data_IF_344562543909
#
_entry.id   IF_344562543909
#
_cell.length_a   1.000
_cell.length_b   1.000
_cell.length_c   1.000
_cell.angle_alpha   90.00
_cell.angle_beta   90.00
_cell.angle_gamma   90.00
#
_symmetry.space_group_name_H-M   'P 1'
#
loop_
_entity.id
_entity.type
_entity.pdbx_description
1 polymer ?
#
# COMPACT_ATOMS: atom_id res chain seq x y z
N UNK A 1 -19.45 3.36 4.39
CA UNK A 1 -20.23 2.03 4.19
C UNK A 1 -19.70 1.64 2.46
N UNK A 2 -19.41 0.52 1.95
CA UNK A 2 -19.89 0.23 0.37
C UNK A 2 -20.83 -1.00 0.35
N UNK A 3 -21.23 -0.77 -0.73
CA UNK A 3 -22.41 -1.88 -1.31
C UNK A 3 -22.41 -2.53 -3.15
N UNK A 4 -22.60 -3.54 -2.98
CA UNK A 4 -22.60 -3.78 -4.48
C UNK A 4 -23.76 -3.99 -4.92
N UNK A 5 -24.00 -3.72 -6.58
CA UNK A 5 -25.31 -2.92 -6.69
C UNK A 5 -24.95 -3.50 -8.35
N UNK A 6 -26.38 -3.73 -9.47
CA UNK A 6 -26.01 -3.83 -10.69
C UNK A 6 -26.13 -2.53 -11.45
N UNK A 7 -25.73 -2.08 -12.32
CA UNK A 7 -25.93 -0.77 -13.21
C UNK A 7 -27.01 -1.53 -14.58
N UNK A 8 -28.34 -1.36 -14.34
CA UNK A 8 -29.37 -1.48 -15.04
C UNK A 8 -28.86 -1.00 -16.76
N UNK A 9 -27.88 0.04 -17.11
CA UNK A 9 -27.67 0.28 -18.28
C UNK A 9 -26.47 -0.23 -18.97
N UNK A 10 -25.70 -0.87 -18.21
CA UNK A 10 -24.51 -1.62 -18.33
C UNK A 10 -24.59 -2.95 -18.07
N UNK A 11 -25.80 -3.54 -17.22
CA UNK A 11 -25.95 -4.95 -16.68
C UNK A 11 -24.90 -5.12 -15.99
N UNK A 12 -23.66 -4.34 -15.83
CA UNK A 12 -22.70 -5.14 -15.01
C UNK A 12 -22.55 -4.69 -13.28
N UNK A 13 -22.07 -5.59 -12.95
CA UNK A 13 -21.81 -5.46 -11.06
C UNK A 13 -20.69 -4.56 -10.60
N UNK A 14 -21.15 -3.32 -9.97
CA UNK A 14 -20.44 -2.02 -8.73
C UNK A 14 -20.18 -2.18 -8.09
N UNK A 15 -19.33 -1.22 -7.17
CA UNK A 15 -19.18 -1.01 -6.01
C UNK A 15 -19.65 0.28 -6.22
N UNK A 16 -20.49 0.84 -4.79
CA UNK A 16 -21.15 2.23 -4.42
C UNK A 16 -20.65 2.40 -3.15
N UNK A 17 -19.99 3.11 -3.47
CA UNK A 17 -19.40 3.92 -1.60
C UNK A 17 -19.98 5.49 -1.32
N UNK A 18 -20.60 5.14 -0.40
CA UNK A 18 -21.12 6.72 0.37
C UNK A 18 -20.16 7.35 1.00
N UNK A 19 -19.73 8.71 0.70
CA UNK A 19 -18.99 9.31 1.80
C UNK A 19 -19.61 10.58 1.89
N UNK A 20 -19.24 11.49 3.17
CA UNK A 20 -19.92 12.22 3.96
C UNK A 20 -18.97 13.47 4.21
N UNK A 21 -17.96 14.06 3.42
CA UNK A 21 -16.36 14.50 4.32
C UNK A 21 -16.46 16.00 4.65
N UNK A 22 -17.82 16.34 4.54
CA UNK A 22 -17.94 17.76 5.28
C UNK A 22 -18.08 18.37 6.62
N UNK A 23 -17.55 17.52 7.24
CA UNK A 23 -17.44 17.19 8.91
C UNK A 23 -16.47 17.96 9.50
N UNK A 24 -14.82 18.15 8.44
CA UNK A 24 -13.58 18.47 8.59
C UNK A 24 -13.25 19.02 7.57
N UNK A 25 -12.00 19.61 7.46
CA UNK A 25 -10.93 20.01 6.72
C UNK A 25 -10.43 19.05 6.09
N UNK A 26 -9.49 18.12 6.59
CA UNK A 26 -8.85 16.94 6.64
C UNK A 26 -9.75 15.77 5.70
N UNK A 27 -10.87 15.55 6.56
CA UNK A 27 -12.06 15.25 5.49
C UNK A 27 -12.33 14.88 4.37
N UNK A 28 -12.35 16.23 3.70
CA UNK A 28 -12.76 17.43 2.66
C UNK A 28 -11.68 16.81 1.75
N UNK A 29 -9.82 17.65 2.11
CA UNK A 29 -9.39 17.33 1.58
C UNK A 29 -9.08 15.99 1.14
N UNK A 30 -8.93 14.73 1.92
CA UNK A 30 -8.74 13.33 1.60
C UNK A 30 -9.58 12.74 0.30
N UNK A 31 -11.29 13.42 0.31
CA UNK A 31 -12.40 12.65 -0.39
C UNK A 31 -12.01 13.60 -1.88
N UNK A 32 -11.48 14.64 -1.91
CA UNK A 32 -10.70 15.59 -2.94
C UNK A 32 -9.70 15.42 -3.93
N UNK A 33 -8.96 14.39 -2.61
CA UNK A 33 -7.58 13.65 -3.21
C UNK A 33 -7.30 12.34 -3.79
N UNK A 34 -8.53 11.66 -3.62
CA UNK A 34 -8.97 10.33 -3.57
C UNK A 34 -9.71 10.94 -5.29
N UNK A 35 -11.01 11.48 -5.33
CA UNK A 35 -11.44 12.35 -6.57
C UNK A 35 -10.33 12.38 -7.55
N UNK A 36 -9.65 13.00 -7.40
CA UNK A 36 -8.53 13.47 -8.70
C UNK A 36 -7.31 12.61 -8.61
N UNK A 37 -7.31 11.64 -7.88
CA UNK A 37 -5.92 10.68 -8.23
C UNK A 37 -7.07 9.45 -9.07
N UNK A 38 -8.13 9.31 -8.59
CA UNK A 38 -8.82 8.32 -9.17
C UNK A 38 -9.38 8.29 -10.84
N UNK A 39 -9.58 9.99 -11.14
CA UNK A 39 -10.01 10.29 -12.56
C UNK A 39 -8.58 10.15 -13.01
N UNK A 40 -7.59 10.25 -12.37
CA UNK A 40 -6.07 10.29 -13.47
C UNK A 40 -5.55 8.64 -13.48
N UNK A 41 -5.87 7.66 -13.22
CA UNK A 41 -5.46 6.34 -12.59
C UNK A 41 -5.78 5.71 -13.68
N UNK A 42 -5.37 5.22 -14.75
CA UNK A 42 -5.97 4.23 -15.62
C UNK A 42 -4.63 3.03 -15.59
N UNK A 43 -5.15 1.84 -15.31
CA UNK A 43 -4.01 0.51 -14.92
C UNK A 43 -5.06 -0.58 -14.53
N UNK A 44 -4.50 -2.17 -15.11
CA UNK A 44 -5.34 -3.06 -14.87
C UNK A 44 -5.65 -3.57 -13.16
N UNK A 45 -4.30 -2.96 -12.35
CA UNK A 45 -4.43 -3.39 -11.18
C UNK A 45 -4.30 -2.25 -10.05
N UNK A 46 -5.48 -0.82 -10.47
CA UNK A 46 -5.60 0.10 -9.97
C UNK A 46 -7.28 -0.08 -9.91
N UNK A 47 -7.87 -0.04 -8.19
CA UNK A 47 -9.41 0.04 -9.00
C UNK A 47 -10.04 1.74 -9.51
N UNK A 48 -11.03 0.98 -10.76
CA UNK A 48 -11.32 2.13 -11.90
C UNK A 48 -12.20 2.95 -11.03
N UNK A 49 -12.57 4.31 -10.94
CA UNK A 49 -13.34 4.44 -10.74
C UNK A 49 -14.79 4.99 -12.15
N UNK A 50 -16.07 4.46 -12.05
CA UNK A 50 -16.58 4.51 -13.10
C UNK A 50 -17.94 5.15 -13.09
N UNK A 51 -18.15 5.89 -12.19
CA UNK A 51 -18.85 7.36 -11.94
C UNK A 51 -18.68 8.35 -10.57
N UNK A 52 -19.24 9.10 -10.69
CA UNK A 52 -19.11 9.90 -9.32
C UNK A 52 -20.64 10.46 -9.22
N UNK A 53 -21.66 10.62 -8.47
CA UNK A 53 -22.49 11.48 -8.42
C UNK A 53 -23.12 12.12 -7.18
N UNK A 54 -24.01 13.19 -6.61
CA UNK A 54 -24.54 13.74 -5.75
C UNK A 54 -26.00 13.46 -5.81
N UNK A 55 -26.81 13.17 -5.29
CA UNK A 55 -28.09 12.88 -5.43
C UNK A 55 -29.08 14.53 -4.64
N UNK A 56 -27.91 15.35 -4.19
CA UNK A 56 -28.39 16.67 -3.83
C UNK A 56 -28.33 17.60 -4.67
N UNK A 57 -29.63 18.71 -5.09
CA UNK A 57 -29.70 19.35 -6.31
C UNK A 57 -29.00 20.67 -6.57
N UNK A 58 -28.16 21.27 -5.64
CA UNK A 58 -27.77 22.45 -5.34
C UNK A 58 -26.03 22.50 -4.05
N UNK A 59 -25.05 23.30 -4.55
CA UNK A 59 -24.48 22.89 -3.34
C UNK A 59 -24.65 23.86 -1.76
N UNK A 60 -25.94 24.60 -1.54
CA UNK A 60 -26.07 24.29 -0.62
C UNK A 60 -26.35 23.39 0.50
N UNK A 61 -26.93 22.25 -0.39
CA UNK A 61 -27.40 20.85 0.53
C UNK A 61 -26.88 20.02 0.20
N UNK A 62 -25.46 20.11 -0.37
CA UNK A 62 -24.51 18.94 -1.38
C UNK A 62 -23.86 18.77 0.11
N UNK A 63 -23.91 17.04 0.52
CA UNK A 63 -23.23 17.01 1.99
C UNK A 63 -23.09 15.51 1.82
N UNK A 64 -23.55 14.74 0.83
CA UNK A 64 -23.08 13.26 0.01
C UNK A 64 -22.79 12.98 -1.22
N UNK A 65 -21.42 12.35 -1.30
CA UNK A 65 -20.75 11.64 -2.55
C UNK A 65 -20.90 10.50 -3.08
N UNK A 66 -21.16 9.78 -4.02
CA UNK A 66 -21.44 8.80 -4.37
C UNK A 66 -20.40 8.19 -5.27
N UNK A 67 -19.14 7.20 -4.74
CA UNK A 67 -18.05 6.51 -5.93
C UNK A 67 -18.82 5.74 -6.02
N UNK A 68 -18.62 5.38 -7.71
CA UNK A 68 -19.23 4.04 -8.47
C UNK A 68 -18.09 3.53 -8.82
N UNK A 69 -17.19 2.27 -8.25
CA UNK A 69 -16.21 1.76 -8.69
C UNK A 69 -16.63 0.33 -9.70
N UNK A 70 -15.42 -0.22 -10.26
CA UNK A 70 -15.53 -1.77 -10.35
C UNK A 70 -15.74 -2.56 -9.01
N UNK A 71 -16.65 -3.46 -8.99
CA UNK A 71 -16.90 -4.63 -8.23
C UNK A 71 -15.74 -5.28 -8.25
N UNK A 72 -14.95 -5.77 -7.37
CA UNK A 72 -13.91 -6.15 -6.82
C UNK A 72 -14.73 -8.05 -5.77
N UNK A 73 -14.13 -8.81 -6.75
CA UNK A 73 -14.48 -10.37 -6.08
C UNK A 73 -13.53 -10.32 -4.74
N UNK A 74 -14.27 -9.97 -3.96
CA UNK A 74 -13.48 -10.18 -2.38
C UNK A 74 -13.47 -11.44 -1.93
N UNK A 75 -14.06 -12.40 -2.19
CA UNK A 75 -14.64 -13.68 -1.69
C UNK A 75 -13.51 -14.41 -1.34
N UNK A 76 -12.41 -14.07 -2.86
CA UNK A 76 -11.35 -14.62 -3.02
C UNK A 76 -10.20 -14.82 -1.92
N UNK A 77 -10.31 -13.28 -0.95
CA UNK A 77 -9.27 -13.80 0.08
C UNK A 77 -9.92 -13.79 1.35
N UNK A 78 -11.01 -13.59 1.39
CA UNK A 78 -11.72 -13.78 2.50
C UNK A 78 -12.27 -15.63 3.08
N UNK A 79 -12.22 -16.57 2.05
CA UNK A 79 -13.02 -18.06 2.33
C UNK A 79 -11.55 -18.90 2.23
N UNK A 80 -10.44 -18.21 1.77
CA UNK A 80 -9.52 -19.02 1.09
C UNK A 80 -8.49 -18.93 2.54
N UNK A 81 -8.47 -20.13 3.54
CA UNK A 81 -7.25 -20.09 4.36
C UNK A 81 -5.79 -20.31 3.74
N UNK A 82 -5.50 -21.24 2.77
CA UNK A 82 -4.20 -21.40 2.24
C UNK A 82 -3.60 -20.62 0.87
N UNK A 83 -2.91 -20.08 0.66
CA UNK A 83 -2.66 -19.68 -0.65
C UNK A 83 -1.46 -20.38 -1.21
N UNK A 84 -0.97 -20.74 -2.38
CA UNK A 84 -0.04 -21.30 -2.74
C UNK A 84 0.90 -20.61 -3.52
N UNK A 85 2.14 -20.55 -3.72
CA UNK A 85 2.97 -20.02 -3.99
C UNK A 85 3.03 -18.93 -5.07
N UNK A 86 1.98 -20.14 -6.54
CA UNK A 86 2.33 -19.11 -7.38
C UNK A 86 0.47 -17.91 -7.24
N UNK A 87 -0.43 -18.16 -6.54
CA UNK A 87 -1.28 -17.33 -6.32
C UNK A 87 -0.35 -16.53 -5.12
N UNK A 88 0.17 -16.43 -4.56
CA UNK A 88 0.58 -15.42 -3.60
C UNK A 88 1.86 -14.36 -4.75
N UNK A 89 2.39 -14.94 -5.61
CA UNK A 89 3.82 -14.25 -6.42
C UNK A 89 2.87 -13.53 -7.13
N UNK A 90 1.44 -13.77 -7.64
CA UNK A 90 1.18 -12.80 -8.95
C UNK A 90 0.40 -11.67 -8.08
N UNK A 91 -0.34 -12.11 -6.87
CA UNK A 91 -0.85 -11.10 -5.85
C UNK A 91 0.11 -9.62 -5.74
N UNK A 92 1.10 -10.51 -5.44
CA UNK A 92 2.58 -9.28 -5.24
C UNK A 92 2.85 -8.92 -6.40
N UNK A 93 2.83 -9.18 -7.33
CA UNK A 93 3.32 -9.16 -8.58
C UNK A 93 2.39 -7.95 -9.18
N UNK A 94 1.05 -8.17 -9.08
CA UNK A 94 -0.26 -6.92 -9.01
C UNK A 94 0.24 -5.83 -8.67
N UNK A 95 0.63 -5.86 -7.05
CA UNK A 95 0.60 -4.97 -6.05
C UNK A 95 2.32 -3.90 -6.78
N UNK A 96 2.91 -4.61 -6.64
CA UNK A 96 4.17 -3.85 -7.65
C UNK A 96 3.81 -3.50 -8.99
N UNK A 97 3.20 -4.00 -10.07
CA UNK A 97 2.99 -3.58 -10.89
C UNK A 97 2.38 -1.65 -11.23
N UNK A 98 1.11 -2.12 -10.00
CA UNK A 98 0.29 -0.80 -9.73
C UNK A 98 1.20 0.28 -9.19
N UNK A 99 2.19 -0.43 -7.99
CA UNK A 99 3.30 0.98 -7.82
C UNK A 99 4.01 1.09 -8.70
N UNK A 100 4.45 0.35 -9.45
CA UNK A 100 5.21 0.81 -10.37
C UNK A 100 4.72 1.94 -11.30
N UNK A 101 3.41 2.02 -11.82
CA UNK A 101 2.27 2.94 -12.39
C UNK A 101 2.13 3.73 -12.01
N UNK A 102 1.64 3.93 -10.54
CA UNK A 102 1.73 5.28 -9.73
C UNK A 102 3.03 5.72 -9.32
N UNK A 103 4.31 5.57 -9.57
CA UNK A 103 5.35 6.12 -9.45
C UNK A 103 5.52 6.58 -10.54
N UNK A 104 5.56 6.03 -12.01
CA UNK A 104 5.32 6.78 -13.35
C UNK A 104 4.84 7.61 -13.48
N UNK A 105 3.45 7.98 -12.68
CA UNK A 105 2.82 8.83 -12.98
C UNK A 105 2.83 10.18 -11.79
N UNK A 106 4.25 10.41 -11.29
CA UNK A 106 4.98 10.83 -9.94
C UNK A 106 3.52 10.68 -9.05
N UNK A 107 2.74 9.95 -8.73
CA UNK A 107 1.85 9.53 -7.45
C UNK A 107 2.57 8.68 -6.58
N UNK A 108 3.13 9.41 -5.41
CA UNK A 108 3.74 8.29 -4.28
C UNK A 108 2.34 8.08 -3.44
N UNK A 109 2.03 6.80 -3.61
CA UNK A 109 0.96 6.15 -3.13
C UNK A 109 0.29 6.26 -1.43
N UNK A 110 1.44 6.05 -0.69
CA UNK A 110 1.49 6.60 0.80
C UNK A 110 0.48 6.00 1.92
N UNK A 111 -0.30 4.90 1.17
CA UNK A 111 -1.78 4.60 1.95
C UNK A 111 -2.07 3.20 1.36
N UNK A 112 -1.02 1.92 1.25
CA UNK A 112 -1.51 0.78 0.69
C UNK A 112 -1.67 -0.05 2.12
N UNK A 113 -0.85 0.40 3.14
CA UNK A 113 -1.59 -0.11 4.27
C UNK A 113 -1.49 0.97 5.74
N UNK A 114 -2.76 1.51 6.09
CA UNK A 114 -2.78 1.99 7.54
C UNK A 114 -1.29 1.66 8.48
N UNK A 115 -0.59 0.72 8.48
CA UNK A 115 0.56 -0.06 9.27
C UNK A 115 1.99 1.27 9.09
N UNK A 116 1.88 2.01 8.25
CA UNK A 116 2.90 2.38 8.39
C UNK A 116 3.68 3.97 8.95
N UNK A 117 1.97 4.55 9.48
CA UNK A 117 2.58 5.37 10.78
C UNK A 117 3.02 5.32 11.93
N UNK A 118 3.00 4.05 12.01
CA UNK A 118 3.31 3.57 12.87
C UNK A 118 5.41 4.03 13.42
N UNK A 119 5.90 3.07 12.18
CA UNK A 119 7.17 3.24 12.70
C UNK A 119 7.83 3.67 11.96
N UNK A 120 7.64 5.17 10.98
CA UNK A 120 8.25 5.83 10.16
C UNK A 120 7.48 7.04 10.93
N UNK A 121 6.50 7.15 11.96
CA UNK A 121 6.23 9.15 12.85
C UNK A 121 6.94 8.68 14.21
N UNK A 122 7.64 7.63 14.71
CA UNK A 122 8.22 7.67 15.73
C UNK A 122 9.82 8.22 14.74
N UNK A 123 10.18 7.96 13.49
CA UNK A 123 11.73 7.99 13.60
C UNK A 123 11.91 9.38 12.89
N UNK A 124 10.74 9.91 12.07
CA UNK A 124 10.57 11.10 11.13
C UNK A 124 11.65 11.14 10.64
N UNK A 125 11.86 10.03 9.26
CA UNK A 125 12.95 10.41 8.20
C UNK A 125 12.12 10.62 7.08
N UNK A 126 13.43 11.43 6.45
CA UNK A 126 12.97 11.66 5.16
C UNK A 126 12.22 10.67 3.86
N UNK A 127 11.20 11.26 3.19
CA UNK A 127 10.60 10.07 2.09
C UNK A 127 11.47 9.98 0.94
N UNK A 128 11.39 8.06 0.23
CA UNK A 128 11.66 7.58 -0.06
C UNK A 128 11.15 6.98 -1.08
N UNK A 129 11.17 6.42 -2.21
CA UNK A 129 10.37 5.32 -2.96
C UNK A 129 9.88 4.35 -2.85
N UNK A 130 11.14 3.59 -1.85
CA UNK A 130 11.10 2.40 -1.27
C UNK A 130 10.00 1.97 -0.17
N UNK A 131 9.74 3.38 0.76
CA UNK A 131 8.37 3.41 1.82
C UNK A 131 7.38 2.05 1.31
N UNK A 132 6.73 2.42 -0.07
CA UNK A 132 5.60 1.18 -0.83
C UNK A 132 6.36 0.10 -0.57
N UNK A 133 7.45 -0.11 -1.04
CA UNK A 133 7.84 -1.57 -0.64
C UNK A 133 7.99 -2.54 0.78
N UNK A 134 8.28 -1.88 1.91
CA UNK A 134 8.22 -2.35 3.05
C UNK A 134 6.65 -2.76 3.73
N UNK A 135 5.85 -1.80 2.77
CA UNK A 135 4.39 -2.07 2.97
C UNK A 135 3.79 -3.19 2.33
N UNK A 136 4.35 -3.23 1.04
CA UNK A 136 4.36 -4.70 0.23
C UNK A 136 4.95 -5.83 1.06
N UNK A 137 6.14 -5.67 1.64
CA UNK A 137 6.63 -6.79 2.49
C UNK A 137 5.89 -7.50 3.80
N UNK A 138 5.37 -6.00 4.12
CA UNK A 138 4.46 -6.65 5.11
C UNK A 138 2.79 -7.64 5.10
N UNK A 139 2.34 -7.13 4.06
CA UNK A 139 1.05 -7.77 2.88
C UNK A 139 1.64 -9.03 2.92
N UNK A 140 3.18 -9.03 1.96
CA UNK A 140 3.59 -10.78 1.44
C UNK A 140 3.69 -11.51 2.79
N UNK A 141 4.07 -11.17 4.04
CA UNK A 141 4.33 -11.56 4.89
C UNK A 141 3.07 -12.09 5.79
N UNK A 142 1.98 -10.92 6.07
CA UNK A 142 1.00 -11.35 6.77
C UNK A 142 0.33 -12.64 5.89
N UNK A 143 0.13 -12.43 4.63
CA UNK A 143 -0.64 -13.27 3.32
C UNK A 143 0.41 -14.78 3.67
N UNK A 144 1.24 -14.81 4.28
CA UNK A 144 2.51 -16.27 4.24
C UNK A 144 1.66 -16.94 5.68
N UNK A 145 1.83 -15.74 6.55
CA UNK A 145 1.89 -15.77 7.76
C UNK A 145 0.21 -16.04 8.67
N UNK A 146 -0.52 -15.73 8.00
CA UNK A 146 -2.39 -15.51 7.92
C UNK A 146 -2.15 -14.55 8.72
N UNK A 147 -1.62 -13.81 9.66
CA UNK A 147 -1.59 -13.14 10.89
C UNK A 147 -0.95 -11.90 10.67
N UNK A 148 -1.69 -10.41 11.40
CA UNK A 148 -0.26 -9.48 11.40
C UNK A 148 1.34 -9.57 11.26
N UNK A 149 2.10 -9.07 10.81
CA UNK A 149 3.53 -9.42 10.96
C UNK A 149 3.91 -8.73 12.44
N UNK A 150 3.71 -7.62 12.48
CA UNK A 150 3.94 -6.49 13.34
C UNK A 150 2.44 -5.94 14.30
N UNK A 151 2.21 -6.88 15.15
CA UNK A 151 1.02 -6.12 16.13
C UNK A 151 1.86 -5.01 16.69
N UNK A 152 1.70 -3.87 16.78
CA UNK A 152 2.16 -2.78 17.52
C UNK A 152 0.37 -2.16 17.92
N UNK A 153 0.87 -1.92 19.17
CA UNK A 153 -0.27 -1.02 20.08
C UNK A 153 -0.39 0.27 19.73
N UNK A 154 0.95 0.93 20.40
CA UNK A 154 1.39 2.31 19.65
C UNK A 154 2.46 2.16 18.85
N UNK A 155 2.99 3.40 18.63
CA UNK A 155 4.06 4.19 17.75
C UNK A 155 5.35 3.10 18.30
N UNK A 156 6.14 3.35 19.34
CA UNK A 156 7.30 3.06 20.15
C UNK A 156 7.14 1.35 19.91
N UNK A 157 5.96 0.94 20.84
CA UNK A 157 5.96 -0.58 20.28
C UNK A 157 6.26 -1.25 19.21
N UNK A 158 5.24 -0.58 18.01
CA UNK A 158 5.68 -1.20 16.80
C UNK A 158 7.22 -1.22 16.33
N UNK A 159 7.83 -0.19 16.52
CA UNK A 159 8.75 -0.63 16.02
C UNK A 159 9.80 -1.39 16.85
N UNK A 160 9.67 -1.60 18.90
CA UNK A 160 9.76 -2.92 19.28
C UNK A 160 9.69 -4.46 18.71
N UNK A 161 8.19 -4.37 17.90
CA UNK A 161 7.97 -5.23 17.56
C UNK A 161 8.46 -5.51 15.97
N UNK A 162 9.11 -4.92 15.49
CA UNK A 162 9.91 -4.77 14.23
C UNK A 162 11.39 -5.37 14.80
N UNK A 163 12.24 -4.37 15.63
CA UNK A 163 13.72 -4.86 15.81
C UNK A 163 14.07 -6.54 16.42
N UNK A 164 12.74 -6.29 17.52
CA UNK A 164 12.81 -7.84 17.75
C UNK A 164 13.05 -9.09 17.40
N UNK A 165 12.14 -8.52 15.55
CA UNK A 165 12.19 -9.88 14.48
C UNK A 165 13.03 -9.60 13.71
N UNK A 166 13.30 -8.80 12.99
CA UNK A 166 14.33 -8.44 12.11
C UNK A 166 15.73 -8.00 12.69
N UNK A 167 16.00 -8.24 14.01
CA UNK A 167 17.03 -8.06 14.43
C UNK A 167 17.62 -6.54 14.70
N UNK A 168 18.62 -5.84 15.50
CA UNK A 168 19.12 -4.49 15.57
C UNK A 168 19.63 -3.67 14.80
N UNK A 169 19.50 -2.68 14.19
CA UNK A 169 19.58 -1.79 12.97
C UNK A 169 21.09 -1.53 13.48
N UNK A 170 21.81 -1.86 12.02
CA UNK A 170 23.32 -0.99 12.12
C UNK A 170 23.97 0.06 12.87
N UNK A 171 24.94 0.03 13.25
CA UNK A 171 25.51 1.48 13.54
C UNK A 171 24.85 2.67 12.68
N UNK A 172 25.24 2.36 11.52
CA UNK A 172 25.15 3.17 10.28
C UNK A 172 23.60 3.98 10.11
N UNK A 173 22.76 3.12 10.34
CA UNK A 173 21.38 3.67 10.54
C UNK A 173 21.09 4.22 11.13
N UNK A 174 21.40 4.08 12.82
CA UNK A 174 21.49 4.43 14.23
C UNK A 174 21.55 5.99 13.90
N UNK A 175 22.70 6.52 13.79
CA UNK A 175 23.63 7.79 12.60
C UNK A 175 22.80 8.87 12.31
N UNK A 176 21.81 8.23 11.37
CA UNK A 176 20.77 8.97 10.21
C UNK A 176 19.25 9.16 10.84
N UNK A 177 19.63 8.74 11.76
CA UNK A 177 18.12 9.35 12.96
C UNK A 177 18.31 10.71 13.30
N UNK A 178 17.01 11.53 12.90
CA UNK A 178 17.10 12.76 12.82
C UNK A 178 17.01 13.36 14.55
N UNK A 179 15.84 12.38 15.41
CA UNK A 179 15.65 12.85 16.49
C UNK A 179 16.69 12.57 17.78
N UNK A 180 17.06 13.04 18.57
CA UNK A 180 18.59 12.41 19.79
C UNK A 180 17.99 11.66 20.78
N UNK A 181 16.40 12.10 21.14
CA UNK A 181 15.55 11.15 22.02
C UNK A 181 16.06 9.73 21.49
N UNK A 182 15.43 9.40 20.01
CA UNK A 182 14.90 8.38 19.11
C UNK A 182 16.49 7.62 19.43
N UNK A 183 17.07 8.17 18.53
CA UNK A 183 18.95 7.91 18.90
C UNK A 183 18.95 7.33 19.95
N UNK A 184 19.55 8.15 21.53
CA UNK A 184 19.59 7.36 22.29
C UNK A 184 18.68 6.42 23.02
N UNK A 185 17.39 6.13 22.46
CA UNK A 185 16.44 5.35 23.22
C UNK A 185 16.90 3.70 22.06
N UNK A 186 17.34 4.15 20.71
CA UNK A 186 17.51 2.82 20.37
C UNK A 186 18.93 2.43 20.53
N UNK A 187 20.02 3.31 20.69
CA UNK A 187 21.05 2.58 21.13
C UNK A 187 21.15 2.58 22.49
N UNK A 188 20.33 2.96 23.50
CA UNK A 188 20.07 2.16 24.47
C UNK A 188 19.33 0.20 25.27
N UNK A 189 18.89 0.11 23.91
CA UNK A 189 18.41 -0.82 23.66
C UNK A 189 18.51 -2.47 24.22
N UNK A 190 18.46 -3.21 24.73
CA UNK A 190 19.25 -4.31 25.04
C UNK A 190 19.59 -5.47 23.60
N UNK A 191 20.92 -5.44 23.56
CA UNK A 191 21.31 -6.15 22.26
C UNK A 191 20.76 -7.66 22.49
N UNK A 192 19.65 -7.99 22.05
CA UNK A 192 19.07 -9.02 21.61
C UNK A 192 19.23 -9.99 20.21
N UNK A 193 20.21 -11.05 20.97
CA UNK A 193 20.56 -11.75 19.93
C UNK A 193 19.38 -11.69 18.00
N UNK A 194 19.41 -11.53 17.55
CA UNK A 194 18.12 -11.64 16.28
C UNK A 194 17.99 -13.47 16.18
N UNK A 195 16.27 -13.49 16.29
CA UNK A 195 16.26 -14.63 15.53
C UNK A 195 16.69 -14.26 13.98
N UNK A 196 17.25 -15.39 13.56
CA UNK A 196 17.57 -15.22 12.00
C UNK A 196 16.51 -14.80 11.22
N UNK A 197 16.34 -14.36 10.27
CA UNK A 197 15.78 -13.70 9.43
C UNK A 197 14.63 -15.01 9.14
N UNK A 198 15.79 -15.76 8.32
CA UNK A 198 16.19 -17.13 8.29
C UNK A 198 14.86 -18.28 8.79
N UNK A 199 14.74 -18.35 10.38
CA UNK A 199 14.21 -19.23 11.53
C UNK A 199 12.90 -18.45 11.16
N UNK A 200 12.63 -17.13 11.34
CA UNK A 200 11.29 -16.34 11.06
C UNK A 200 10.46 -17.36 10.28
N UNK A 201 11.50 -16.92 8.84
CA UNK A 201 10.51 -17.60 7.53
C UNK A 201 10.47 -18.68 7.60
N UNK A 202 11.57 -19.96 7.74
CA UNK A 202 11.50 -20.84 8.18
C UNK A 202 10.06 -21.72 8.28
N UNK A 203 10.05 -21.17 9.82
CA UNK A 203 8.11 -21.20 10.46
C UNK A 203 7.12 -21.03 9.83
N UNK A 204 6.91 -19.48 9.29
CA UNK A 204 6.05 -19.10 8.74
C UNK A 204 5.95 -19.73 7.21
N UNK A 205 6.86 -20.04 6.79
CA UNK A 205 6.07 -21.25 5.35
C UNK A 205 6.39 -22.66 5.62
N UNK A 206 7.11 -22.73 6.74
CA UNK A 206 6.75 -24.47 7.03
C UNK A 206 5.17 -25.13 6.82
N UNK A 207 4.06 -23.99 7.84
CA UNK A 207 2.99 -23.89 7.97
C UNK A 207 1.99 -24.40 7.13
N UNK A 208 3.14 -23.95 5.69
CA UNK A 208 1.33 -24.36 4.71
C UNK A 208 1.97 -25.83 4.16
N UNK A 209 2.69 -26.75 4.81
CA UNK A 209 2.96 -28.31 4.56
C UNK A 209 3.03 -28.78 3.00
N UNK A 210 3.21 -27.48 1.96
CA UNK A 210 3.57 -27.80 0.49
C UNK A 210 5.05 -28.59 0.12
N UNK A 211 5.25 -28.90 1.02
CA UNK A 211 6.67 -29.54 0.84
C UNK A 211 6.97 -30.68 0.23
N UNK A 212 6.05 -31.41 -0.87
CA UNK A 212 6.50 -32.33 -1.63
C UNK A 212 6.51 -32.92 -2.68
N UNK A 213 7.24 -31.32 -3.66
CA UNK A 213 8.11 -31.30 -4.67
C UNK A 213 9.37 -30.18 -4.48
N UNK A 214 10.12 -30.28 -5.54
CA UNK A 214 11.84 -29.46 -5.59
C UNK A 214 11.12 -28.58 -5.96
N UNK A 215 10.39 -28.22 -7.12
CA UNK A 215 9.66 -27.22 -7.43
C UNK A 215 8.94 -26.13 -7.12
N UNK A 216 8.40 -26.96 -5.13
CA UNK A 216 7.61 -25.87 -3.86
C UNK A 216 8.72 -25.57 -2.87
N UNK A 217 9.98 -26.31 -3.39
CA UNK A 217 11.27 -25.81 -2.14
C UNK A 217 11.60 -24.75 -2.93
N UNK A 218 12.12 -24.63 -4.32
CA UNK A 218 12.81 -23.63 -4.92
C UNK A 218 11.89 -22.15 -4.56
N UNK A 219 10.54 -22.72 -4.81
CA UNK A 219 9.78 -21.58 -4.91
C UNK A 219 9.46 -20.83 -3.94
N UNK A 220 9.64 -21.28 -2.68
CA UNK A 220 9.99 -21.29 -1.17
C UNK A 220 10.92 -20.21 -0.85
N UNK A 221 11.86 -20.62 -1.64
CA UNK A 221 13.21 -19.97 -1.07
C UNK A 221 13.33 -18.68 -1.83
N UNK A 222 12.83 -18.77 -3.19
CA UNK A 222 13.19 -17.18 -4.07
C UNK A 222 11.93 -16.53 -2.97
N UNK A 223 10.46 -17.01 -2.41
CA UNK A 223 9.91 -16.14 -1.66
C UNK A 223 10.15 -15.44 -0.30
N UNK A 224 11.08 -16.15 0.48
CA UNK A 224 11.50 -15.87 1.88
C UNK A 224 13.15 -14.66 1.14
N UNK A 225 13.84 -15.00 0.29
CA UNK A 225 14.88 -14.21 -0.53
C UNK A 225 14.02 -12.95 -0.81
N UNK A 226 13.16 -12.94 -1.62
CA UNK A 226 12.54 -11.37 -1.70
C UNK A 226 11.68 -10.46 -0.39
N UNK A 227 11.28 -11.81 0.26
CA UNK A 227 10.40 -10.90 1.79
C UNK A 227 11.73 -10.52 2.20
N UNK A 228 13.19 -11.12 2.66
CA UNK A 228 14.24 -10.56 3.21
C UNK A 228 15.00 -9.35 2.56
N UNK A 229 14.53 -8.87 1.34
CA UNK A 229 14.92 -7.62 0.32
C UNK A 229 14.23 -6.67 0.77
N UNK A 230 12.61 -7.18 1.19
CA UNK A 230 11.38 -6.25 1.23
C UNK A 230 11.95 -5.21 2.51
N UNK A 231 11.51 -6.30 3.21
CA UNK A 231 11.78 -6.31 4.82
C UNK A 231 12.93 -5.66 5.40
N UNK A 232 13.79 -4.52 5.13
CA UNK A 232 14.61 -4.28 5.09
C UNK A 232 14.58 -2.71 5.70
N UNK A 233 15.25 -2.40 7.34
CA UNK A 233 14.54 -1.10 7.98
C UNK A 233 15.50 -0.51 7.45
N UNK A 234 16.37 -0.08 7.00
CA UNK A 234 17.19 0.79 6.12
C UNK A 234 16.73 0.85 4.52
N UNK A 235 16.11 2.47 4.41
CA UNK A 235 15.50 2.18 3.06
C UNK A 235 16.97 2.26 1.70
N UNK A 236 17.88 2.63 2.00
CA UNK A 236 19.11 2.70 0.95
C UNK A 236 18.78 1.10 0.53
N UNK A 237 19.13 0.31 1.32
CA UNK A 237 20.02 -1.21 1.30
C UNK A 237 18.37 -1.75 0.76
N UNK A 238 17.01 -1.47 1.38
CA UNK A 238 15.78 -2.36 0.60
C UNK A 238 16.04 -2.45 -1.02
N UNK A 239 15.37 -3.30 -1.28
CA UNK A 239 14.86 -3.68 -2.59
C UNK A 239 13.90 -2.15 -3.49
N UNK A 240 14.35 -1.80 -4.32
CA UNK A 240 13.13 -1.08 -5.26
C UNK A 240 12.12 -1.75 -6.10
N UNK A 241 11.37 -1.19 -6.59
CA UNK A 241 10.27 -2.16 -7.23
C UNK A 241 10.69 -2.52 -8.13
N UNK A 242 11.36 -1.42 -9.44
CA UNK A 242 12.21 -2.40 -10.20
C UNK A 242 12.81 -3.90 -10.54
N UNK A 243 13.75 -3.97 -9.10
CA UNK A 243 13.99 -4.90 -8.28
C UNK A 243 13.59 -5.85 -8.00
N UNK A 244 12.35 -5.67 -7.71
CA UNK A 244 11.31 -6.85 -6.91
C UNK A 244 10.81 -7.36 -7.96
N UNK A 245 10.64 -6.34 -9.00
CA UNK A 245 9.34 -7.20 -10.41
C UNK A 245 10.27 -8.05 -11.52
N UNK A 246 12.12 -7.82 -10.95
CA UNK A 246 12.74 -8.55 -11.30
C UNK A 246 13.02 -9.73 -10.91
N UNK A 247 12.63 -9.99 -9.50
CA UNK A 247 13.30 -11.35 -8.64
C UNK A 247 12.76 -12.67 -9.54
N UNK A 248 12.97 -13.69 -9.21
CA UNK A 248 12.89 -14.84 -9.35
C UNK A 248 11.35 -15.56 -9.03
N UNK A 249 11.13 -15.10 -7.79
CA UNK A 249 9.75 -15.14 -7.58
C UNK A 249 8.66 -14.57 -8.30
N UNK A 250 8.84 -13.76 -8.68
CA UNK A 250 8.20 -12.42 -9.59
C UNK A 250 8.32 -12.29 -10.94
N UNK A 251 9.38 -12.59 -11.53
CA UNK A 251 9.86 -12.35 -13.12
C UNK A 251 8.92 -13.45 -14.17
N UNK A 252 8.21 -14.65 -13.34
CA UNK A 252 7.69 -15.51 -14.45
C UNK A 252 6.19 -15.04 -14.80
N UNK A 253 6.03 -13.52 -14.32
CA UNK A 253 4.72 -12.86 -15.03
C UNK A 253 4.75 -11.81 -15.41
N UNK A 254 6.46 -11.05 -15.50
CA UNK A 254 6.46 -10.25 -16.28
C UNK A 254 6.58 -10.15 -17.54
N UNK A 255 6.08 -11.45 -18.45
CA UNK A 255 6.58 -11.60 -19.76
C UNK A 255 4.67 -11.29 -20.45
N UNK A 256 3.61 -11.11 -19.46
CA UNK A 256 2.23 -10.93 -20.21
C UNK A 256 2.04 -9.57 -19.79
N UNK A 257 2.61 -8.49 -21.33
CA UNK A 257 2.00 -7.57 -21.89
C UNK A 257 0.70 -6.88 -21.38
N UNK A 258 1.14 -6.23 -19.79
CA UNK A 258 0.45 -4.82 -19.76
C UNK A 258 1.05 -3.85 -20.14
N UNK A 259 1.02 -3.53 -21.20
CA UNK A 259 0.37 -2.54 -22.14
C UNK A 259 1.15 -1.21 -20.92
N UNK A 260 2.84 -1.09 -21.23
CA UNK A 260 3.11 0.42 -20.70
C UNK A 260 2.65 1.14 -20.67
N UNK A 261 1.68 1.86 -19.52
CA UNK A 261 1.01 3.08 -19.61
C UNK A 261 1.62 4.21 -19.96
N UNK A 262 2.35 4.71 -20.76
CA UNK A 262 2.85 5.85 -21.71
C UNK A 262 1.95 6.66 -21.48
N UNK A 263 1.76 7.55 -19.69
CA UNK A 263 1.68 8.68 -19.55
C UNK A 263 2.80 9.77 -19.60
N UNK A 264 2.29 10.61 -20.30
CA UNK A 264 3.08 12.04 -20.04
C UNK A 264 3.56 12.36 -18.53
N UNK A 265 4.72 12.75 -18.36
CA UNK A 265 5.30 12.66 -16.68
C UNK A 265 4.66 14.57 -16.78
N UNK A 266 4.24 15.10 -17.44
CA UNK A 266 4.39 16.45 -17.13
C UNK A 266 2.87 17.28 -17.17
N UNK A 267 1.82 16.62 -16.42
CA UNK A 267 0.71 16.92 -16.44
C UNK A 267 -0.01 16.75 -15.34
N UNK A 268 0.89 16.20 -13.49
CA UNK A 268 0.16 15.79 -12.54
C UNK A 268 1.19 16.31 -11.27
N UNK A 269 2.46 16.37 -11.37
CA UNK A 269 2.75 17.18 -10.19
C UNK A 269 2.55 18.19 -10.14
N UNK A 270 1.90 19.14 -11.26
CA UNK A 270 0.87 20.52 -10.78
C UNK A 270 -0.34 20.08 -9.99
N UNK A 271 -0.50 19.06 -9.99
CA UNK A 271 -2.17 18.24 -9.67
C UNK A 271 -2.33 18.07 -8.27
N UNK A 272 -0.90 17.58 -7.76
CA UNK A 272 -0.88 17.52 -6.47
C UNK A 272 0.08 18.18 -5.66
N UNK A 273 0.65 19.54 -6.24
CA UNK A 273 1.65 20.46 -5.47
C UNK A 273 0.88 21.62 -5.87
N UNK A 274 -0.65 21.38 -5.78
CA UNK A 274 -1.42 22.71 -5.03
C UNK A 274 -1.36 22.40 -3.50
N UNK A 275 0.16 22.76 -3.27
CA UNK A 275 0.20 23.26 -1.88
C UNK A 275 -0.75 23.96 -1.07
N UNK A 276 -0.97 22.84 0.28
CA UNK A 276 -0.87 23.52 1.35
C UNK A 276 -1.77 24.72 1.94
N UNK A 277 -2.80 25.19 1.00
CA UNK A 277 -3.75 26.01 1.24
C UNK A 277 -4.69 25.85 2.13
N UNK A 278 -4.33 26.67 3.36
CA UNK A 278 -5.21 26.32 4.34
C UNK A 278 -6.73 26.80 3.75
N UNK A 279 -7.44 26.00 2.85
CA UNK A 279 -8.56 26.18 2.77
C UNK A 279 -9.84 25.78 3.71
N UNK A 280 -10.50 26.53 4.08
CA UNK A 280 -11.80 26.14 4.33
C UNK A 280 -12.48 25.19 4.12
N UNK A 281 -13.54 24.54 4.90
CA UNK A 281 -14.43 23.35 4.50
C UNK A 281 -15.47 23.41 3.29
N UNK A 282 -16.20 24.89 3.14
CA UNK A 282 -16.45 24.82 1.97
C UNK A 282 -16.05 25.53 1.38
N UNK A 283 -14.36 25.63 0.75
CA UNK A 283 -13.95 25.95 -0.57
C UNK A 283 -13.69 24.59 -1.15
N UNK A 284 -13.42 23.78 0.00
CA UNK A 284 -13.80 22.27 -0.36
C UNK A 284 -14.74 21.61 -1.10
N UNK A 285 -15.49 21.79 -0.68
CA UNK A 285 -17.39 21.65 -1.15
C UNK A 285 -17.46 22.05 -2.60
N UNK A 286 -17.20 23.24 -2.06
CA UNK A 286 -17.77 24.19 -3.94
C UNK A 286 -16.23 23.18 -4.82
N UNK A 287 -15.06 23.27 -4.37
CA UNK A 287 -14.30 22.24 -5.37
C UNK A 287 -14.79 20.65 -5.86
N UNK A 288 -15.13 20.19 -5.06
CA UNK A 288 -15.73 18.87 -5.42
C UNK A 288 -16.87 18.39 -6.00
N UNK A 289 -17.71 19.77 -5.48
CA UNK A 289 -18.92 19.88 -6.35
C UNK A 289 -18.68 20.30 -7.44
N UNK A 290 -17.99 21.27 -8.20
CA UNK A 290 -17.59 21.27 -9.68
C UNK A 290 -16.95 20.10 -10.15
N UNK A 291 -16.23 19.42 -9.69
CA UNK A 291 -15.82 18.11 -10.10
C UNK A 291 -16.66 17.52 -10.43
N UNK A 292 -17.79 16.68 -9.30
CA UNK A 292 -18.89 16.30 -9.82
C UNK A 292 -20.05 16.62 -10.75
N UNK A 293 -20.15 18.14 -10.58
CA UNK A 293 -21.35 18.67 -11.90
C UNK A 293 -20.90 18.98 -13.20
N UNK A 294 -19.68 18.99 -13.55
CA UNK A 294 -18.84 19.07 -14.35
C UNK A 294 -18.48 17.90 -15.22
#
# INVERSE_FOLDING_TARGET
>A
MSTSATDSLTHQQVAIKKLSPFHNKESAKRVYRELKLLRLVNHSNVIKLLDVFTPQPSLKHFEDIYLVKELMDGEFLAHKKEFNHSQISYFIYQILSAVKYLKSIGIQHLDIKQILHGSRSVLQMEYNEKVDIWSIGCIFGEIIKGSVLFPGDYRLDQYNKITEKLGHQVKHFIDKIPKPIMKTYVENQPHCESWGFEDFFRFAFSRNNLAISDTHRFRSGNGRDLLSKMLVIDPEHRISVEEALKHPYISLWDENTEANATVQPNSIIDAVDEHEQERGVDEWKKMIWEKISG
#
